data_IF_330481260760
#
_entry.id   IF_330481260760
#
_cell.length_a   1.000
_cell.length_b   1.000
_cell.length_c   1.000
_cell.angle_alpha   90.00
_cell.angle_beta   90.00
_cell.angle_gamma   90.00
#
_symmetry.space_group_name_H-M   'P 1'
#
loop_
_entity.id
_entity.type
_entity.pdbx_description
1 polymer ?
#
# COMPACT_ATOMS: atom_id res chain seq x y z
N UNK A 1 19.73 3.04 -10.67
CA UNK A 1 18.29 4.40 -10.42
C UNK A 1 18.47 4.45 -8.69
N UNK A 2 18.33 5.64 -7.68
CA UNK A 2 18.32 5.51 -6.91
C UNK A 2 17.16 6.42 -6.50
N UNK A 3 16.97 5.53 -5.22
CA UNK A 3 15.23 5.51 -4.67
C UNK A 3 15.70 5.81 -3.22
N UNK A 4 14.90 6.01 -2.10
CA UNK A 4 14.66 6.66 -1.18
C UNK A 4 13.40 5.67 -0.54
N UNK A 5 13.74 4.94 0.44
CA UNK A 5 12.45 4.33 1.04
C UNK A 5 12.22 4.91 2.96
N UNK A 6 10.75 5.07 3.12
CA UNK A 6 10.55 6.23 4.24
C UNK A 6 9.14 5.39 5.10
N UNK A 7 8.91 5.99 6.10
CA UNK A 7 7.50 6.33 6.20
C UNK A 7 6.80 7.20 6.48
N UNK A 8 5.79 6.82 5.63
CA UNK A 8 5.16 8.12 5.36
C UNK A 8 4.47 8.77 6.21
N UNK A 9 4.06 9.83 6.39
CA UNK A 9 3.32 10.88 7.49
C UNK A 9 1.99 11.62 6.68
N UNK A 10 1.33 12.21 7.82
CA UNK A 10 0.24 12.64 7.43
C UNK A 10 0.29 13.44 6.22
N UNK A 11 0.65 14.34 6.18
CA UNK A 11 1.26 14.92 4.84
C UNK A 11 1.58 14.32 3.59
N UNK A 12 2.05 13.56 3.45
CA UNK A 12 2.41 12.39 2.34
C UNK A 12 0.61 12.21 1.74
N UNK A 13 -0.07 12.29 2.68
CA UNK A 13 -1.18 11.37 2.55
C UNK A 13 -1.85 11.46 1.02
N UNK A 14 -2.04 12.71 0.51
CA UNK A 14 -2.39 13.30 -0.59
C UNK A 14 -1.62 12.50 -1.82
N UNK A 15 -0.33 12.73 -2.26
CA UNK A 15 0.32 11.75 -2.84
C UNK A 15 0.22 10.55 -2.64
N UNK A 16 -0.02 9.53 -1.91
CA UNK A 16 -0.06 8.58 -1.72
C UNK A 16 -1.60 7.66 -2.27
N UNK A 17 -3.12 8.57 -1.91
CA UNK A 17 -4.13 8.36 -2.38
C UNK A 17 -4.24 8.77 -3.79
N UNK A 18 -3.14 9.40 -4.22
CA UNK A 18 -3.00 9.87 -6.06
C UNK A 18 -2.62 8.89 -6.83
N UNK A 19 -1.14 8.47 -6.07
CA UNK A 19 -0.67 6.93 -6.42
C UNK A 19 -1.69 5.85 -6.59
N UNK A 20 -2.05 5.64 -5.67
CA UNK A 20 -3.12 4.72 -5.11
C UNK A 20 -4.19 4.70 -6.47
N UNK A 21 -4.71 5.79 -6.71
CA UNK A 21 -5.71 6.14 -7.76
C UNK A 21 -5.06 5.55 -9.48
N UNK A 22 -4.53 6.80 -9.64
CA UNK A 22 -3.52 6.32 -10.85
C UNK A 22 -3.15 4.64 -11.13
N UNK A 23 -2.57 3.62 -10.32
CA UNK A 23 -2.35 2.92 -10.71
C UNK A 23 -4.00 2.17 -10.77
N UNK A 24 -4.86 2.10 -9.77
CA UNK A 24 -5.46 1.57 -9.87
C UNK A 24 -6.36 1.20 -11.38
N UNK A 25 -6.79 2.87 -11.45
CA UNK A 25 -7.23 3.42 -12.73
C UNK A 25 -6.36 2.36 -14.19
N UNK A 26 -5.18 2.93 -13.96
CA UNK A 26 -4.37 1.97 -15.01
C UNK A 26 -4.37 0.71 -15.00
N UNK A 27 -4.50 -0.38 -14.29
CA UNK A 27 -4.36 -1.61 -13.93
C UNK A 27 -5.48 -2.37 -13.98
N UNK A 28 -6.11 -2.32 -13.10
CA UNK A 28 -7.36 -2.60 -12.32
C UNK A 28 -9.25 -2.28 -13.04
N UNK A 29 -8.74 -0.95 -12.94
CA UNK A 29 -10.08 -0.30 -13.58
C UNK A 29 -10.65 -1.31 -14.83
N UNK A 30 -10.07 -1.68 -15.64
CA UNK A 30 -10.57 -2.00 -16.94
C UNK A 30 -11.09 -3.97 -16.52
N UNK A 31 -10.49 -4.43 -15.67
CA UNK A 31 -10.92 -5.18 -15.07
C UNK A 31 -12.39 -5.42 -14.37
N UNK A 32 -12.44 -4.23 -13.43
CA UNK A 32 -13.50 -3.96 -12.48
C UNK A 32 -14.58 -3.44 -12.84
N UNK A 33 -14.54 -2.57 -14.45
CA UNK A 33 -15.96 -2.46 -14.58
C UNK A 33 -16.14 -0.68 -13.62
N UNK A 34 -16.92 -0.33 -14.02
CA UNK A 34 -17.36 1.03 -13.52
C UNK A 34 -18.13 0.67 -11.76
N UNK A 35 -17.98 -0.46 -11.78
CA UNK A 35 -19.01 -0.55 -10.39
C UNK A 35 -17.37 -0.86 -9.20
N UNK A 36 -16.58 -1.54 -9.98
CA UNK A 36 -15.05 -1.65 -9.18
C UNK A 36 -14.71 -0.36 -9.23
N UNK A 37 -14.60 0.56 -9.87
CA UNK A 37 -14.44 1.53 -9.59
C UNK A 37 -15.04 2.50 -8.73
N UNK A 38 -16.17 2.68 -8.68
CA UNK A 38 -16.81 2.75 -7.55
C UNK A 38 -16.56 2.91 -6.37
N UNK A 39 -16.82 1.15 -6.42
CA UNK A 39 -16.34 1.09 -4.82
C UNK A 39 -14.75 1.05 -4.35
N UNK A 40 -13.57 1.14 -5.29
CA UNK A 40 -12.31 1.45 -4.77
C UNK A 40 -12.02 2.91 -4.14
N UNK A 41 -13.01 3.84 -4.99
CA UNK A 41 -13.01 5.11 -4.91
C UNK A 41 -13.87 5.35 -3.40
N UNK A 42 -14.96 4.37 -2.93
CA UNK A 42 -15.43 4.68 -1.73
C UNK A 42 -14.94 4.46 -0.62
N UNK A 43 -14.34 3.22 -0.64
CA UNK A 43 -13.90 2.42 0.40
C UNK A 43 -12.20 3.22 0.34
N UNK A 44 -11.76 3.66 -0.14
CA UNK A 44 -10.26 3.93 -0.16
C UNK A 44 -10.11 5.55 -0.30
N UNK A 45 -10.31 5.95 -1.33
CA UNK A 45 -10.23 7.39 -1.68
C UNK A 45 -11.09 8.48 -1.00
N UNK A 46 -12.24 8.12 -0.82
CA UNK A 46 -13.29 9.07 -0.26
C UNK A 46 -13.77 8.55 1.47
N UNK A 47 -12.98 7.59 2.17
CA UNK A 47 -13.46 6.63 3.34
C UNK A 47 -12.75 7.55 4.32
N UNK A 48 -13.30 8.59 4.62
CA UNK A 48 -12.63 9.63 5.75
C UNK A 48 -12.66 8.62 7.38
N UNK A 49 -12.96 7.60 7.46
CA UNK A 49 -12.23 6.59 8.68
C UNK A 49 -11.06 6.02 8.09
N UNK A 50 -11.08 5.66 7.05
CA UNK A 50 -9.87 5.04 6.59
C UNK A 50 -8.62 6.00 6.61
N UNK A 51 -9.25 7.22 6.38
CA UNK A 51 -7.94 8.37 5.98
C UNK A 51 -7.67 8.93 7.41
N UNK A 52 -8.49 8.89 8.33
CA UNK A 52 -8.27 9.37 9.33
C UNK A 52 -7.47 8.48 10.13
N UNK A 53 -7.53 6.95 9.73
CA UNK A 53 -6.22 6.29 10.68
C UNK A 53 -5.19 6.14 9.80
N UNK A 54 -5.27 6.52 8.70
CA UNK A 54 -3.59 7.16 7.77
C UNK A 54 -3.08 8.16 8.33
N UNK A 55 -4.14 9.16 8.67
CA UNK A 55 -3.12 10.46 9.25
C UNK A 55 -2.75 10.42 10.77
N UNK A 56 -3.50 9.75 11.67
CA UNK A 56 -3.09 9.42 13.30
C UNK A 56 -2.27 8.07 12.89
N UNK A 57 -1.63 7.70 12.34
CA UNK A 57 -0.78 6.03 11.92
C UNK A 57 -0.70 5.49 12.54
N UNK A 58 -2.48 5.09 13.14
CA UNK A 58 -3.06 3.68 13.28
C UNK A 58 -2.89 3.05 12.23
N UNK A 59 -3.48 3.69 11.19
CA UNK A 59 -2.51 2.28 9.43
C UNK A 59 -1.16 3.33 9.29
N UNK A 60 -0.78 2.33 9.51
CA UNK A 60 0.89 2.51 9.07
C UNK A 60 1.15 2.57 7.10
N UNK A 61 2.22 3.36 6.59
CA UNK A 61 2.07 3.29 5.21
C UNK A 61 3.85 3.94 5.23
N UNK A 62 4.34 2.94 4.14
CA UNK A 62 5.75 3.30 3.72
C UNK A 62 5.82 3.80 1.89
N UNK A 63 6.84 4.41 1.53
CA UNK A 63 6.58 5.09 0.13
C UNK A 63 8.41 4.87 -0.37
N UNK A 64 8.27 4.67 -1.44
CA UNK A 64 9.76 4.65 -1.85
C UNK A 64 9.35 6.48 -2.83
N UNK A 65 10.53 6.78 -3.15
CA UNK A 65 10.42 8.05 -3.22
C UNK A 65 11.58 8.37 -4.60
N UNK A 66 11.47 8.99 -5.49
CA UNK A 66 12.30 8.87 -6.66
C UNK A 66 12.75 11.13 -6.60
N UNK A 67 13.87 11.00 -5.59
CA UNK A 67 13.64 12.45 -5.55
C UNK A 67 12.63 13.05 -4.84
N UNK A 68 11.17 13.92 -5.35
CA UNK A 68 10.19 14.25 -4.31
C UNK A 68 9.26 13.32 -4.96
N UNK A 69 9.10 12.68 -5.52
CA UNK A 69 8.07 11.81 -6.25
C UNK A 69 7.93 10.62 -5.72
N UNK A 70 6.67 10.36 -5.38
CA UNK A 70 6.34 8.87 -4.64
C UNK A 70 6.46 7.78 -5.22
N UNK A 71 6.69 6.49 -6.04
CA UNK A 71 6.99 5.63 -6.89
C UNK A 71 6.60 4.65 -6.55
N UNK A 72 6.70 4.69 -5.16
CA UNK A 72 6.07 3.35 -4.63
C UNK A 72 4.95 2.99 -3.35
N UNK A 73 4.30 2.61 -2.85
CA UNK A 73 3.23 2.78 -1.81
C UNK A 73 2.81 1.46 -1.14
N UNK A 74 3.26 0.67 0.14
CA UNK A 74 3.12 0.02 0.84
C UNK A 74 2.01 0.55 2.08
N UNK A 75 0.78 0.31 2.42
CA UNK A 75 -0.17 0.75 3.64
C UNK A 75 -0.35 -0.88 4.46
N UNK A 76 -0.28 -0.64 5.37
CA UNK A 76 -0.89 -1.72 6.60
C UNK A 76 -1.82 -1.26 7.58
N UNK A 77 -3.67 -2.01 7.52
CA UNK A 77 -4.32 -1.91 8.38
C UNK A 77 -4.17 -2.92 9.54
N UNK A 78 -4.07 -2.41 10.93
CA UNK A 78 -4.10 -3.34 12.19
C UNK A 78 -2.70 -2.92 12.59
N UNK A 79 -2.35 -4.60 12.79
CA UNK A 79 -0.65 -4.63 13.07
C UNK A 79 -0.43 -5.83 12.08
N UNK A 80 -0.70 -6.47 11.25
CA UNK A 80 -0.31 -7.58 10.75
C UNK A 80 -1.00 -7.45 9.03
N UNK A 81 -1.89 -6.75 9.12
CA UNK A 81 -2.88 -6.45 7.77
C UNK A 81 -2.25 -5.77 6.67
N UNK A 82 -1.36 -5.89 5.23
CA UNK A 82 -0.64 -5.37 4.05
C UNK A 82 -2.02 -5.21 3.49
N UNK A 83 -2.72 -3.72 2.84
CA UNK A 83 -4.23 -3.52 2.74
C UNK A 83 -3.66 -2.69 1.42
N UNK A 84 -2.45 -2.34 1.23
CA UNK A 84 -2.05 -1.33 0.01
C UNK A 84 -0.89 -2.05 -0.84
N UNK A 85 -0.34 -2.22 -1.86
CA UNK A 85 0.83 -2.08 -2.61
C UNK A 85 0.14 -1.61 -3.75
N UNK A 86 0.93 -0.58 -4.43
CA UNK A 86 0.55 0.37 -5.44
C UNK A 86 2.50 0.30 -5.75
N UNK A 87 2.68 0.10 -6.87
CA UNK A 87 4.19 0.84 -8.20
C UNK A 87 3.82 1.83 -9.09
N UNK A 88 4.59 3.05 -8.94
CA UNK A 88 4.16 4.22 -10.06
C UNK A 88 4.17 2.87 -11.19
N UNK A 89 3.67 3.23 -12.71
CA UNK A 89 3.35 2.35 -13.88
C UNK A 89 4.65 2.72 -14.50
N UNK A 90 5.53 4.02 -14.36
CA UNK A 90 6.86 4.08 -14.92
C UNK A 90 7.95 3.54 -14.28
N UNK A 91 7.82 2.76 -13.48
CA UNK A 91 8.62 2.05 -12.09
C UNK A 91 8.58 0.51 -12.02
N UNK A 92 7.79 -0.03 -12.96
CA UNK A 92 7.72 -1.38 -12.67
C UNK A 92 8.83 -2.10 -12.73
N UNK A 93 9.13 -3.63 -12.38
CA UNK A 93 10.35 -4.22 -12.61
C UNK A 93 11.47 -4.04 -12.62
N UNK A 94 11.38 -3.03 -11.44
CA UNK A 94 12.76 -2.29 -10.96
C UNK A 94 13.42 -2.58 -9.62
N UNK A 95 12.38 -3.51 -9.01
CA UNK A 95 12.62 -3.95 -7.73
C UNK A 95 12.13 -3.16 -6.38
N UNK A 96 11.30 -1.86 -6.69
CA UNK A 96 10.65 -1.27 -5.89
C UNK A 96 10.10 -2.36 -4.70
N UNK A 97 8.62 -2.91 -5.65
CA UNK A 97 7.97 -3.42 -4.48
C UNK A 97 8.49 -4.40 -3.67
N UNK A 98 9.52 -5.22 -4.14
CA UNK A 98 10.05 -6.12 -3.50
C UNK A 98 11.06 -5.16 -1.80
N UNK A 99 11.44 -4.26 -2.20
CA UNK A 99 12.21 -3.28 -1.33
C UNK A 99 11.80 -2.84 -0.17
N UNK A 100 10.51 -2.27 -0.77
CA UNK A 100 9.51 -1.60 -0.22
C UNK A 100 9.21 -2.70 0.73
N UNK A 101 8.51 -3.89 0.51
CA UNK A 101 7.86 -5.36 1.21
C UNK A 101 9.31 -5.66 2.10
N UNK A 102 10.24 -6.24 1.67
CA UNK A 102 11.22 -5.99 3.08
C UNK A 102 11.53 -4.76 4.02
N UNK A 103 11.27 -3.84 3.77
CA UNK A 103 11.18 -2.30 4.46
C UNK A 103 10.33 -2.76 5.36
N UNK A 104 8.97 -3.09 4.99
CA UNK A 104 7.87 -3.29 5.83
C UNK A 104 7.80 -4.78 7.12
N UNK A 105 8.55 -5.50 6.31
CA UNK A 105 8.49 -6.92 7.21
C UNK A 105 9.82 -5.83 8.29
N UNK A 106 11.18 -5.73 8.25
CA UNK A 106 11.96 -5.37 8.99
C UNK A 106 11.36 -4.30 9.96
N UNK A 107 10.36 -3.33 9.39
CA UNK A 107 10.09 -2.68 10.45
C UNK A 107 9.06 -3.11 11.77
N UNK A 108 8.22 -3.79 10.71
CA UNK A 108 7.27 -4.70 11.76
C UNK A 108 8.04 -5.89 12.74
N UNK A 109 8.94 -6.19 12.14
CA UNK A 109 9.42 -7.39 13.33
C UNK A 109 10.54 -6.45 14.10
N UNK A 110 10.28 -5.42 14.29
CA UNK A 110 10.89 -4.49 15.16
C UNK A 110 9.97 -4.15 16.63
N UNK A 111 9.16 -3.36 15.71
CA UNK A 111 7.56 -2.92 16.49
C UNK A 111 7.23 -4.07 17.00
N UNK A 112 7.02 -5.44 16.33
CA UNK A 112 6.11 -6.64 17.16
C UNK A 112 7.16 -7.69 17.11
N UNK A 113 8.19 -8.09 17.83
CA UNK A 113 9.04 -8.98 17.71
C UNK A 113 8.23 -10.73 17.75
N UNK A 114 7.09 -10.45 18.69
CA UNK A 114 6.22 -11.70 18.85
C UNK A 114 5.44 -12.14 17.48
N UNK A 115 5.28 -11.21 16.03
CA UNK A 115 4.35 -11.66 15.30
C UNK A 115 5.09 -12.63 14.23
N UNK A 116 4.18 -13.69 14.35
CA UNK A 116 4.97 -14.44 13.16
C UNK A 116 3.51 -14.56 11.87
N UNK A 117 2.99 -14.07 11.49
CA UNK A 117 2.59 -13.82 10.23
C UNK A 117 1.84 -12.41 9.89
N UNK A 118 2.20 -12.17 8.46
CA UNK A 118 0.71 -11.33 8.25
C UNK A 118 0.14 -11.53 6.80
N UNK A 119 -0.77 -10.90 6.63
CA UNK A 119 -1.89 -11.14 5.87
C UNK A 119 -1.62 -10.06 4.96
N UNK A 120 -1.93 -10.61 3.53
CA UNK A 120 -2.20 -9.47 2.38
C UNK A 120 -3.41 -10.00 1.60
N UNK A 121 -3.83 -8.71 0.33
CA UNK A 121 -4.78 -9.14 0.08
C UNK A 121 -4.11 -9.59 -1.50
N UNK A 122 -5.25 -10.58 -2.34
CA UNK A 122 -4.31 -11.70 -3.09
C UNK A 122 -4.69 -10.70 -4.30
N UNK A 123 -5.28 -9.77 -4.50
CA UNK A 123 -5.21 -8.62 -5.63
C UNK A 123 -3.44 -8.59 -6.00
N UNK A 124 -2.89 -8.46 -7.00
CA UNK A 124 -1.50 -8.13 -7.53
C UNK A 124 -1.19 -7.10 -7.12
N UNK A 125 -2.40 -5.96 -6.72
CA UNK A 125 -2.12 -4.55 -6.20
C UNK A 125 -2.45 -4.04 -5.00
N UNK A 126 -2.67 -5.51 -4.30
CA UNK A 126 -3.07 -5.29 -2.98
C UNK A 126 -4.58 -4.69 -2.38
N UNK A 127 -5.46 -4.44 -3.41
CA UNK A 127 -6.35 -3.90 -3.05
C UNK A 127 -7.19 -4.40 -1.88
N UNK A 128 -7.91 -3.43 -0.93
CA UNK A 128 -8.86 -4.18 0.23
C UNK A 128 -9.42 -4.62 0.13
N UNK A 129 -10.75 -4.49 -0.89
CA UNK A 129 -11.60 -4.96 -1.75
C UNK A 129 -11.58 -6.25 -1.71
N UNK A 130 -10.56 -7.17 -1.85
CA UNK A 130 -10.07 -8.66 -3.00
C UNK A 130 -10.53 -9.25 -1.67
N UNK A 131 -11.35 -9.86 -2.51
CA UNK A 131 -12.08 -11.49 -1.72
C UNK A 131 -11.08 -12.55 -1.05
N UNK A 132 -9.96 -12.43 -1.80
CA UNK A 132 -8.68 -13.40 -1.12
C UNK A 132 -7.56 -12.99 -0.51
N UNK A 133 -7.05 -13.58 0.67
CA UNK A 133 -5.75 -13.16 0.98
C UNK A 133 -5.22 -14.40 1.59
N UNK A 134 -3.94 -13.75 1.69
CA UNK A 134 -2.53 -14.54 1.51
C UNK A 134 -1.82 -14.45 2.97
N UNK A 135 -1.74 -15.76 2.93
CA UNK A 135 -0.56 -15.31 5.03
C UNK A 135 0.96 -15.72 4.26
N UNK A 136 1.53 -15.13 5.09
CA UNK A 136 3.15 -14.88 4.83
C UNK A 136 3.50 -14.85 6.35
N UNK A 137 4.22 -16.06 6.41
CA UNK A 137 5.05 -16.13 8.03
C UNK A 137 6.61 -15.08 8.10
N UNK A 138 6.49 -14.78 9.39
CA UNK A 138 7.31 -13.98 9.39
C UNK A 138 8.54 -14.59 10.43
N UNK A 139 9.87 -15.24 10.02
CA UNK A 139 10.66 -15.54 10.92
C UNK A 139 11.83 -14.71 11.86
#
# INVERSE_FOLDING_TARGET
>A
MEYEIRRLTAQDLPAALALAWDTFLRFEAPDYGPEGVEAFRRTLIENEEFLEKCRSGENRMWGAFDGDLLIGLNGMSGQSHICLVFTHHAYHRKGIATALFHRVLADISKENPGLKKITLNSSPYGLPFSPRVYFLLIF
#
